data_IF_535110141873
#
_entry.id   IF_535110141873
#
_cell.length_a   1.000
_cell.length_b   1.000
_cell.length_c   1.000
_cell.angle_alpha   90.00
_cell.angle_beta   90.00
_cell.angle_gamma   90.00
#
_symmetry.space_group_name_H-M   'P 1'
#
loop_
_entity.id
_entity.type
_entity.pdbx_description
1 polymer ?
#
# COMPACT_ATOMS: atom_id res chain seq x y z
N UNK A 1 37.91 19.74 10.17
CA UNK A 1 38.32 21.11 10.96
C UNK A 1 37.66 20.59 12.09
N UNK A 2 38.41 20.36 13.13
CA UNK A 2 37.03 20.90 15.03
C UNK A 2 36.77 19.70 15.21
N UNK A 3 37.23 18.96 16.11
CA UNK A 3 37.04 17.82 17.29
C UNK A 3 36.14 18.41 18.38
N UNK A 4 35.33 17.35 19.02
CA UNK A 4 34.70 17.95 20.20
C UNK A 4 34.04 16.73 20.74
N UNK A 5 34.96 15.38 21.56
CA UNK A 5 34.20 14.60 22.38
C UNK A 5 34.12 14.60 23.50
N UNK A 6 33.16 14.32 23.63
CA UNK A 6 32.53 14.16 25.57
C UNK A 6 31.65 12.99 25.88
N UNK A 7 32.83 12.12 26.70
CA UNK A 7 32.46 10.97 26.97
C UNK A 7 31.78 10.89 29.02
N UNK A 8 30.71 10.54 29.14
CA UNK A 8 30.38 10.37 30.39
C UNK A 8 30.84 8.77 31.37
N UNK A 9 31.21 9.24 32.48
CA UNK A 9 31.50 8.26 33.59
C UNK A 9 30.77 7.24 34.16
N UNK A 10 31.25 6.27 34.54
CA UNK A 10 30.76 5.09 35.10
C UNK A 10 30.97 5.36 36.63
N UNK A 11 29.65 4.75 37.43
CA UNK A 11 29.95 4.38 38.72
C UNK A 11 30.20 3.23 39.23
N UNK A 12 31.01 2.61 40.17
CA UNK A 12 31.28 1.31 40.74
C UNK A 12 30.65 0.57 41.50
N UNK A 13 30.36 -0.53 41.77
CA UNK A 13 29.38 -1.26 43.43
C UNK A 13 30.68 -1.20 44.39
N UNK A 14 30.23 -1.40 45.65
CA UNK A 14 30.00 -2.95 46.06
C UNK A 14 29.10 -3.18 47.30
N UNK A 15 28.74 -4.76 47.38
CA UNK A 15 28.62 -5.43 47.96
C UNK A 15 27.71 -5.56 49.37
N UNK A 16 26.91 -6.40 49.70
CA UNK A 16 26.20 -7.45 50.71
C UNK A 16 25.12 -7.45 51.06
N UNK A 17 24.38 -8.89 51.29
CA UNK A 17 23.41 -9.25 52.15
C UNK A 17 23.74 -9.68 53.47
N UNK A 18 22.71 -9.95 54.34
CA UNK A 18 21.68 -11.01 54.19
C UNK A 18 20.19 -11.14 55.13
N UNK A 19 19.77 -12.17 54.75
CA UNK A 19 18.44 -13.02 55.75
C UNK A 19 17.11 -12.74 55.00
N UNK A 20 16.66 -13.48 54.84
CA UNK A 20 15.86 -14.92 55.06
C UNK A 20 14.48 -14.79 55.67
N UNK A 21 13.71 -15.59 54.73
CA UNK A 21 13.44 -17.16 54.79
C UNK A 21 12.16 -17.43 53.86
N UNK A 22 12.10 -18.56 53.66
CA UNK A 22 11.31 -19.33 52.20
C UNK A 22 10.58 -20.48 52.30
N UNK A 23 9.26 -20.95 51.29
CA UNK A 23 8.64 -21.99 51.43
C UNK A 23 9.12 -22.87 49.97
N UNK A 24 9.61 -24.02 50.07
CA UNK A 24 9.41 -25.13 49.10
C UNK A 24 9.20 -26.51 50.33
N UNK A 25 8.06 -26.99 49.20
CA UNK A 25 8.15 -28.07 48.98
C UNK A 25 6.87 -29.26 48.59
N UNK A 26 6.58 -29.64 47.56
CA UNK A 26 6.06 -31.28 47.04
C UNK A 26 4.87 -31.75 47.27
N UNK A 27 3.86 -31.94 46.09
CA UNK A 27 3.11 -33.10 45.58
C UNK A 27 2.26 -33.93 46.83
N UNK A 28 1.39 -34.78 46.20
CA UNK A 28 0.27 -34.83 44.71
C UNK A 28 -0.94 -35.03 44.84
N UNK A 29 -1.99 -35.06 43.95
CA UNK A 29 -3.08 -36.25 43.78
C UNK A 29 -4.37 -35.47 43.62
N UNK A 30 -5.08 -35.96 42.91
CA UNK A 30 -6.77 -35.85 42.72
C UNK A 30 -7.09 -34.81 41.89
N UNK A 31 -7.56 -34.24 40.78
CA UNK A 31 -8.29 -35.67 39.92
C UNK A 31 -10.29 -35.26 40.16
N UNK A 32 -10.57 -34.29 38.72
CA UNK A 32 -11.93 -34.40 38.67
C UNK A 32 -11.75 -33.98 37.38
N UNK A 33 -13.26 -34.58 36.70
CA UNK A 33 -13.21 -34.17 35.20
C UNK A 33 -13.97 -33.67 34.49
N UNK A 34 -13.56 -33.38 33.32
CA UNK A 34 -14.56 -32.63 32.31
C UNK A 34 -14.98 -33.30 31.07
N UNK A 35 -15.85 -34.02 31.14
CA UNK A 35 -15.97 -34.74 29.56
C UNK A 35 -15.65 -34.20 28.62
N UNK A 36 -15.03 -34.46 27.25
CA UNK A 36 -15.28 -34.37 25.77
C UNK A 36 -16.10 -35.10 25.03
N UNK A 37 -17.58 -34.33 24.88
CA UNK A 37 -18.37 -34.93 23.89
C UNK A 37 -17.48 -34.72 22.55
N UNK A 38 -16.91 -35.59 21.72
CA UNK A 38 -16.68 -35.39 20.27
C UNK A 38 -17.86 -35.56 19.55
N UNK A 39 -18.30 -34.20 18.59
CA UNK A 39 -18.77 -35.00 17.74
C UNK A 39 -18.55 -35.40 16.32
N UNK A 40 -19.41 -36.32 15.69
CA UNK A 40 -18.93 -37.32 15.06
C UNK A 40 -18.87 -36.94 13.50
N UNK A 41 -18.39 -37.11 12.58
CA UNK A 41 -17.62 -36.58 11.21
C UNK A 41 -18.85 -36.32 10.10
N UNK A 42 -18.75 -35.18 9.88
CA UNK A 42 -19.63 -35.05 8.79
C UNK A 42 -18.72 -34.91 7.24
N UNK A 43 -18.73 -36.12 6.65
CA UNK A 43 -18.52 -35.78 5.46
C UNK A 43 -18.65 -35.39 4.45
N UNK A 44 -17.99 -33.87 3.79
CA UNK A 44 -18.47 -33.10 2.95
C UNK A 44 -16.99 -32.04 2.27
N UNK A 45 -16.59 -32.67 1.13
CA UNK A 45 -16.14 -32.56 0.08
C UNK A 45 -15.37 -30.79 0.14
N UNK A 46 -14.09 -30.83 -0.10
CA UNK A 46 -13.20 -30.23 -1.41
C UNK A 46 -13.45 -29.12 -1.06
N UNK A 47 -12.67 -28.32 -0.15
CA UNK A 47 -11.81 -27.00 0.39
C UNK A 47 -11.70 -26.36 1.64
N UNK A 48 -10.37 -26.18 1.69
CA UNK A 48 -9.79 -25.93 2.98
C UNK A 48 -9.78 -24.73 3.23
N UNK A 49 -10.74 -24.79 4.55
CA UNK A 49 -11.45 -23.42 4.86
C UNK A 49 -10.25 -22.54 5.76
N UNK A 50 -9.73 -21.45 5.22
CA UNK A 50 -8.87 -20.95 5.87
C UNK A 50 -9.44 -20.42 7.23
N UNK A 51 -9.65 -21.16 8.31
CA UNK A 51 -9.80 -20.88 9.73
C UNK A 51 -9.15 -19.34 10.10
N UNK A 52 -10.56 -18.45 10.11
CA UNK A 52 -10.51 -17.26 10.43
C UNK A 52 -10.22 -17.38 11.91
N UNK A 53 -9.14 -16.95 12.30
CA UNK A 53 -7.86 -16.44 13.58
C UNK A 53 -8.69 -14.81 13.54
N UNK A 54 -9.37 -14.88 15.23
CA UNK A 54 -9.81 -13.81 15.53
C UNK A 54 -9.50 -12.40 14.97
N UNK A 55 -10.08 -11.29 15.12
CA UNK A 55 -9.22 -9.99 14.56
C UNK A 55 -7.90 -9.44 15.56
N UNK A 56 -6.78 -9.67 14.38
CA UNK A 56 -5.58 -9.15 15.37
C UNK A 56 -5.31 -8.12 15.18
N UNK A 57 -4.93 -7.11 16.44
CA UNK A 57 -4.76 -6.06 16.70
C UNK A 57 -3.14 -5.69 17.04
N UNK A 58 -2.95 -4.34 16.73
CA UNK A 58 -1.35 -3.73 16.69
C UNK A 58 -1.62 -3.32 18.19
N UNK A 59 -0.34 -2.76 18.76
CA UNK A 59 0.02 -1.94 19.78
C UNK A 59 -1.04 -1.07 19.93
N UNK A 60 -1.45 -0.07 19.12
CA UNK A 60 -2.67 0.80 19.50
C UNK A 60 -3.85 0.32 19.18
N UNK A 61 -4.35 -0.56 19.60
CA UNK A 61 -5.52 -1.37 19.68
C UNK A 61 -6.36 -1.01 18.18
N UNK A 62 -5.43 -1.11 17.08
CA UNK A 62 -5.86 -1.18 15.71
C UNK A 62 -6.02 -2.70 14.85
N UNK A 63 -7.42 -2.59 14.35
CA UNK A 63 -7.38 -4.32 13.48
C UNK A 63 -6.28 -4.86 12.34
N UNK A 64 -5.53 -4.97 12.38
CA UNK A 64 -4.65 -5.41 10.95
C UNK A 64 -4.96 -6.67 10.26
N UNK A 65 -4.96 -6.53 9.18
CA UNK A 65 -5.05 -7.99 8.50
C UNK A 65 -3.52 -8.69 8.35
N UNK A 66 -3.37 -9.64 9.33
CA UNK A 66 -2.36 -10.74 9.55
C UNK A 66 -2.05 -11.24 8.44
N UNK A 67 -2.04 -11.14 6.97
CA UNK A 67 -1.37 -11.67 5.76
C UNK A 67 -0.33 -10.19 4.52
N UNK A 68 -0.71 -9.52 5.29
CA UNK A 68 -0.21 -8.16 5.33
C UNK A 68 0.71 -7.02 6.14
N UNK A 69 0.06 -7.26 7.18
CA UNK A 69 0.31 -6.62 8.60
C UNK A 69 -0.54 -4.84 8.58
N UNK A 70 -0.89 -5.02 7.29
CA UNK A 70 -1.98 -3.36 7.25
C UNK A 70 -2.82 -3.26 8.06
N UNK A 71 -3.23 -1.83 8.45
CA UNK A 71 -4.95 -1.51 9.20
C UNK A 71 -5.62 -1.83 8.46
N UNK A 72 -6.63 -2.55 9.00
CA UNK A 72 -7.78 -2.84 7.99
C UNK A 72 -8.44 -1.53 7.43
N UNK A 73 -8.62 -0.01 8.07
CA UNK A 73 -9.09 1.03 7.58
C UNK A 73 -7.66 2.03 7.41
N UNK A 74 -7.10 2.08 6.58
CA UNK A 74 -5.57 3.05 6.45
C UNK A 74 -6.02 4.29 6.15
N UNK A 75 -4.74 5.33 7.16
CA UNK A 75 -5.56 6.22 7.05
C UNK A 75 -5.07 7.18 5.60
N UNK A 76 -6.24 7.21 4.96
CA UNK A 76 -5.86 8.46 3.81
C UNK A 76 -6.03 9.87 3.68
N UNK A 77 -5.82 10.62 5.35
CA UNK A 77 -5.92 11.62 5.00
C UNK A 77 -4.76 12.56 4.72
N UNK A 78 -4.80 13.51 4.47
CA UNK A 78 -3.69 14.61 4.19
C UNK A 78 -2.52 14.37 5.33
N UNK A 79 -1.09 14.53 5.41
CA UNK A 79 -0.26 14.43 6.79
C UNK A 79 -0.23 16.01 7.08
N UNK A 80 0.02 16.33 8.43
CA UNK A 80 0.50 17.31 8.94
C UNK A 80 2.09 18.26 8.17
N UNK A 81 1.93 19.06 7.44
CA UNK A 81 2.29 19.76 6.80
C UNK A 81 2.65 19.41 5.28
N UNK A 82 2.15 18.69 5.03
CA UNK A 82 1.82 18.01 3.33
C UNK A 82 1.24 19.26 2.48
N UNK A 83 1.70 19.73 1.56
CA UNK A 83 1.63 20.88 0.97
C UNK A 83 0.73 20.64 -0.32
N UNK A 84 0.65 19.35 -0.92
CA UNK A 84 0.05 19.35 -2.65
C UNK A 84 -0.69 18.13 -1.99
N UNK A 85 -2.34 18.10 -2.47
CA UNK A 85 -3.11 16.62 -2.65
C UNK A 85 -2.09 15.13 -3.09
N UNK A 86 -2.24 14.21 -2.86
CA UNK A 86 -2.07 13.29 -3.45
C UNK A 86 -2.95 11.99 -3.86
N UNK A 87 -2.73 11.49 -4.62
CA UNK A 87 -3.94 10.34 -4.72
C UNK A 87 -4.26 9.32 -3.91
N UNK A 88 -6.03 9.00 -3.27
CA UNK A 88 -6.22 7.82 -2.35
C UNK A 88 -6.48 6.76 -3.38
N UNK A 89 -7.02 7.34 -4.69
CA UNK A 89 -7.09 5.75 -5.42
C UNK A 89 -5.97 4.80 -5.06
N UNK A 90 -6.76 3.09 -4.97
CA UNK A 90 -5.64 2.24 -5.11
C UNK A 90 -5.94 1.19 -6.39
N UNK A 91 -4.58 0.76 -6.67
CA UNK A 91 -4.34 0.40 -7.94
C UNK A 91 -4.51 -1.48 -7.59
N UNK A 92 -5.24 -2.36 -8.70
CA UNK A 92 -5.53 -3.44 -8.39
C UNK A 92 -4.14 -3.92 -9.11
N UNK A 93 -3.68 -5.24 -8.07
CA UNK A 93 -2.17 -5.97 -9.34
C UNK A 93 -2.43 -6.97 -9.98
N UNK A 94 -1.82 -7.65 -10.70
CA UNK A 94 -2.05 -8.81 -11.20
C UNK A 94 -2.00 -9.89 -10.07
N UNK A 95 -1.33 -9.77 -9.03
CA UNK A 95 -1.13 -10.93 -8.02
C UNK A 95 -2.41 -11.86 -7.32
N UNK A 96 -2.25 -12.53 -7.62
CA UNK A 96 -3.36 -13.80 -7.30
C UNK A 96 -3.36 -13.45 -5.45
N UNK A 97 -3.92 -13.32 -5.13
CA UNK A 97 -4.44 -13.89 -3.92
C UNK A 97 -5.19 -14.89 -2.80
N UNK A 98 -3.79 -14.95 -1.94
CA UNK A 98 -4.77 -16.57 -1.19
C UNK A 98 -6.06 -16.51 -0.13
N UNK A 99 -6.24 -17.79 -0.34
CA UNK A 99 -8.17 -18.00 0.36
C UNK A 99 -8.57 -16.65 -0.12
N UNK A 100 -8.44 -16.26 -1.53
CA UNK A 100 -9.52 -15.34 -1.96
C UNK A 100 -9.74 -16.07 -3.59
N UNK A 101 -10.45 -15.42 -4.60
CA UNK A 101 -10.36 -15.54 -5.96
C UNK A 101 -10.40 -14.46 -6.76
N UNK A 102 -9.66 -13.05 -5.47
CA UNK A 102 -9.19 -11.45 -6.52
C UNK A 102 -7.89 -11.67 -6.34
N UNK A 103 -7.08 -10.52 -6.59
CA UNK A 103 -5.67 -10.37 -6.69
C UNK A 103 -5.76 -9.26 -5.36
N UNK A 104 -4.36 -9.16 -5.20
CA UNK A 104 -3.95 -7.84 -4.25
C UNK A 104 -4.24 -6.31 -4.84
N UNK A 105 -4.22 -5.68 -3.90
CA UNK A 105 -4.45 -4.62 -4.12
C UNK A 105 -3.11 -3.91 -3.05
N UNK A 106 -2.76 -2.55 -4.33
CA UNK A 106 -1.65 -1.83 -3.72
C UNK A 106 -2.15 -0.36 -3.01
N UNK A 107 -1.19 0.09 -1.88
CA UNK A 107 -1.66 1.07 -1.06
C UNK A 107 -1.78 2.39 -2.38
N UNK A 108 -2.86 3.31 -1.88
CA UNK A 108 -2.60 4.79 -3.07
C UNK A 108 -1.38 5.38 -2.15
N UNK A 109 -1.04 6.30 -3.26
CA UNK A 109 -0.32 7.58 -3.07
C UNK A 109 -0.22 8.18 -1.75
N UNK A 110 -1.44 8.38 -1.22
CA UNK A 110 -1.50 9.46 0.34
C UNK A 110 -1.33 8.15 1.51
N UNK A 111 -1.48 7.00 1.21
CA UNK A 111 -1.29 5.98 2.13
C UNK A 111 0.33 5.43 2.17
N UNK A 112 0.91 5.60 1.07
CA UNK A 112 1.96 5.53 1.11
C UNK A 112 3.38 6.35 1.22
N UNK A 113 2.80 7.82 1.38
CA UNK A 113 3.33 8.96 1.60
C UNK A 113 3.03 8.92 3.61
N UNK A 114 1.90 8.66 4.06
CA UNK A 114 1.50 8.26 5.16
C UNK A 114 2.18 7.44 6.16
N UNK A 115 2.69 6.07 5.23
CA UNK A 115 3.68 5.02 5.92
C UNK A 115 4.88 5.64 5.86
N UNK A 116 5.56 5.83 4.38
CA UNK A 116 7.34 6.90 4.75
C UNK A 116 7.28 7.77 6.10
N UNK A 117 6.43 8.84 6.21
CA UNK A 117 6.72 9.41 7.13
C UNK A 117 6.67 9.24 8.35
N UNK A 118 5.66 8.19 8.53
CA UNK A 118 5.86 7.37 10.09
C UNK A 118 6.91 6.67 10.41
N UNK A 119 7.76 5.97 9.08
CA UNK A 119 8.86 5.44 9.25
C UNK A 119 10.21 5.84 9.44
N UNK A 120 9.77 7.84 9.50
CA UNK A 120 11.38 8.58 9.12
C UNK A 120 11.72 8.51 8.20
N UNK A 121 11.59 8.20 7.07
CA UNK A 121 11.93 8.04 5.30
C UNK A 121 11.12 9.12 4.62
N UNK A 122 10.31 9.56 5.21
CA UNK A 122 9.13 10.93 4.20
C UNK A 122 9.93 12.17 4.38
N UNK A 123 10.68 12.38 5.09
CA UNK A 123 11.27 13.99 5.59
C UNK A 123 11.66 14.63 4.46
N UNK A 124 12.73 14.15 3.31
CA UNK A 124 13.36 14.63 2.17
C UNK A 124 12.37 13.99 1.06
N UNK A 125 11.33 13.17 0.90
CA UNK A 125 10.21 13.19 0.14
C UNK A 125 9.43 14.19 -0.32
N UNK A 126 9.57 14.88 -1.11
CA UNK A 126 8.53 15.91 -2.03
C UNK A 126 7.31 14.81 -2.51
N UNK A 127 6.00 15.34 -2.31
CA UNK A 127 4.76 14.76 -2.27
C UNK A 127 4.96 14.72 -4.29
N UNK A 128 5.61 15.64 -5.07
CA UNK A 128 5.62 15.66 -6.65
C UNK A 128 6.38 14.40 -6.86
N UNK A 129 7.04 13.39 -5.81
CA UNK A 129 7.94 12.16 -6.18
C UNK A 129 6.43 10.81 -5.79
N UNK A 130 6.38 11.46 -5.28
CA UNK A 130 5.23 10.20 -4.36
C UNK A 130 4.58 9.18 -5.61
N UNK A 131 4.05 9.85 -6.45
CA UNK A 131 3.43 9.28 -8.09
C UNK A 131 4.43 7.82 -8.60
N UNK A 132 5.67 8.62 -8.72
CA UNK A 132 6.72 7.87 -9.36
C UNK A 132 7.09 6.88 -8.53
N UNK A 133 7.53 7.13 -6.96
CA UNK A 133 7.81 5.95 -6.24
C UNK A 133 7.36 5.09 -5.88
N UNK A 134 5.64 5.27 -5.93
CA UNK A 134 4.55 3.99 -5.82
C UNK A 134 4.57 3.35 -7.14
N UNK A 135 4.89 3.83 -8.69
CA UNK A 135 4.81 3.40 -9.28
C UNK A 135 6.09 2.50 -9.57
N UNK A 136 7.07 2.73 -9.04
CA UNK A 136 7.99 1.73 -8.81
C UNK A 136 7.86 0.66 -8.42
N UNK A 137 7.19 1.28 -7.22
CA UNK A 137 7.08 -0.02 -5.84
C UNK A 137 6.65 -0.85 -6.23
N UNK A 138 5.31 -0.75 -7.32
CA UNK A 138 4.14 -2.00 -7.21
C UNK A 138 4.29 -2.23 -8.92
N UNK A 139 5.48 -2.17 -9.53
CA UNK A 139 6.17 -2.81 -10.46
C UNK A 139 7.42 -3.95 -10.18
N UNK A 140 7.87 -3.39 -8.68
CA UNK A 140 8.73 -4.57 -8.01
C UNK A 140 7.94 -4.97 -7.89
N UNK A 141 7.07 -5.53 -6.98
CA UNK A 141 6.07 -6.35 -6.66
C UNK A 141 5.54 -7.12 -7.75
N UNK A 142 4.94 -6.71 -9.05
CA UNK A 142 4.81 -7.51 -9.80
C UNK A 142 6.03 -8.58 -10.72
N UNK A 143 7.39 -7.57 -10.93
CA UNK A 143 8.41 -8.39 -11.58
C UNK A 143 8.95 -9.41 -10.18
N UNK A 144 8.63 -9.29 -8.86
CA UNK A 144 8.76 -10.07 -7.90
C UNK A 144 8.39 -11.52 -7.90
N UNK A 145 6.95 -11.37 -8.49
CA UNK A 145 5.50 -12.18 -8.39
C UNK A 145 6.14 -13.25 -9.57
N UNK A 146 6.38 -12.09 -10.73
CA UNK A 146 6.77 -12.91 -11.91
C UNK A 146 7.86 -14.05 -11.55
N UNK A 147 9.14 -13.78 -11.00
CA UNK A 147 10.29 -14.56 -10.84
C UNK A 147 9.41 -15.88 -9.69
N UNK A 148 8.86 -15.49 -8.71
CA UNK A 148 8.49 -16.50 -8.18
C UNK A 148 7.37 -17.39 -8.75
N UNK A 149 6.00 -17.30 -9.88
CA UNK A 149 5.22 -17.71 -10.50
C UNK A 149 6.48 -18.79 -11.84
N UNK A 150 7.26 -18.20 -12.26
CA UNK A 150 8.56 -18.29 -13.07
C UNK A 150 8.89 -19.93 -12.32
N UNK A 151 9.71 -19.39 -11.58
CA UNK A 151 10.23 -20.56 -10.21
C UNK A 151 9.12 -22.06 -10.35
N UNK A 152 7.47 -21.79 -9.58
CA UNK A 152 6.63 -22.41 -9.56
C UNK A 152 6.01 -23.33 -10.94
N UNK A 153 5.82 -22.55 -11.72
CA UNK A 153 5.60 -23.48 -13.28
C UNK A 153 6.46 -24.13 -13.82
N UNK A 154 8.05 -24.31 -13.69
CA UNK A 154 8.93 -24.34 -14.49
C UNK A 154 9.03 -25.56 -13.13
N UNK A 155 9.11 -25.63 -11.59
CA UNK A 155 9.34 -26.73 -10.86
C UNK A 155 8.14 -27.80 -10.91
N UNK A 156 7.18 -27.29 -10.25
CA UNK A 156 5.54 -27.45 -10.39
C UNK A 156 4.42 -27.14 -11.30
N UNK A 157 4.59 -27.39 -12.54
CA UNK A 157 3.47 -26.86 -13.61
C UNK A 157 2.43 -27.27 -13.06
N UNK A 158 1.24 -26.14 -12.98
CA UNK A 158 -0.27 -26.45 -12.49
C UNK A 158 -0.26 -26.29 -11.32
N UNK A 159 0.29 -26.00 -10.57
CA UNK A 159 0.64 -25.41 -8.97
C UNK A 159 -0.60 -24.32 -8.76
N UNK A 160 -1.25 -23.75 -9.85
CA UNK A 160 -2.01 -22.94 -9.70
C UNK A 160 -1.66 -21.73 -8.45
N UNK A 161 -0.22 -21.67 -8.19
CA UNK A 161 0.03 -20.82 -6.96
C UNK A 161 -0.70 -19.39 -6.81
N UNK A 162 -0.98 -18.79 -5.60
CA UNK A 162 -1.09 -17.74 -5.09
C UNK A 162 -0.45 -17.42 -3.98
N UNK A 163 -0.70 -15.81 -4.18
CA UNK A 163 0.58 -15.43 -2.59
C UNK A 163 -0.71 -15.09 -1.62
N UNK A 164 0.33 -15.71 -0.80
CA UNK A 164 -0.99 -15.82 0.70
C UNK A 164 -0.52 -14.44 2.23
N UNK A 165 0.68 -14.64 2.11
CA UNK A 165 0.95 -13.26 2.69
C UNK A 165 2.55 -13.37 2.79
N UNK A 166 3.18 -11.83 2.92
CA UNK A 166 4.23 -11.22 2.82
C UNK A 166 4.63 -10.46 3.99
N UNK A 167 6.45 -10.14 4.26
CA UNK A 167 6.41 -10.15 5.32
C UNK A 167 8.04 -9.47 4.80
N UNK A 168 8.23 -7.94 5.33
CA UNK A 168 9.40 -7.37 5.37
C UNK A 168 10.36 -7.85 6.44
N UNK A 169 11.36 -7.90 5.98
CA UNK A 169 13.16 -8.63 6.84
C UNK A 169 14.17 -8.12 6.89
N UNK A 170 13.79 -6.60 6.80
CA UNK A 170 15.47 -5.68 6.43
C UNK A 170 16.70 -5.92 6.80
N UNK A 171 16.77 -6.09 7.87
CA UNK A 171 17.78 -6.30 9.13
C UNK A 171 18.32 -7.92 9.20
N UNK A 172 17.47 -8.89 8.18
CA UNK A 172 17.89 -10.15 8.43
C UNK A 172 18.48 -10.65 7.29
N UNK A 173 19.89 -10.39 7.08
CA UNK A 173 20.74 -11.22 6.11
C UNK A 173 20.80 -12.65 5.55
N UNK A 174 20.33 -13.27 4.68
CA UNK A 174 20.38 -14.15 4.09
C UNK A 174 22.22 -15.19 4.03
N UNK A 175 21.99 -16.56 4.08
CA UNK A 175 23.41 -16.79 4.30
C UNK A 175 24.19 -16.57 2.85
N UNK A 176 23.10 -16.87 1.91
CA UNK A 176 23.95 -16.16 0.81
C UNK A 176 24.90 -14.65 0.32
N UNK A 177 23.60 -13.82 0.99
CA UNK A 177 24.01 -12.69 1.41
C UNK A 177 25.18 -12.23 2.10
N UNK A 178 25.00 -13.02 3.15
CA UNK A 178 26.13 -12.84 4.08
C UNK A 178 27.59 -13.28 3.33
N UNK A 179 27.60 -14.74 2.74
CA UNK A 179 28.68 -14.61 1.83
C UNK A 179 28.93 -13.81 0.54
N UNK A 180 28.24 -13.07 -0.25
CA UNK A 180 28.30 -12.19 -0.97
C UNK A 180 28.92 -11.22 -0.17
N UNK A 181 28.43 -10.41 0.64
CA UNK A 181 28.85 -9.64 0.94
C UNK A 181 31.04 -10.00 1.80
N UNK A 182 31.08 -11.07 2.18
CA UNK A 182 32.14 -11.49 2.61
C UNK A 182 32.90 -10.98 1.36
N UNK A 183 32.51 -11.88 0.05
CA UNK A 183 33.25 -11.64 -1.28
C UNK A 183 33.04 -10.43 -2.09
N UNK A 184 32.94 -9.27 -0.70
CA UNK A 184 33.18 -8.30 -1.87
C UNK A 184 32.01 -7.23 -2.69
N UNK A 185 31.19 -7.89 -2.20
CA UNK A 185 29.41 -7.58 -3.32
C UNK A 185 28.48 -6.70 -2.05
N UNK A 186 27.77 -6.26 -2.73
CA UNK A 186 26.69 -4.93 -2.42
C UNK A 186 26.19 -6.15 -1.20
N UNK A 187 25.64 -5.53 -0.08
CA UNK A 187 24.38 -5.76 0.97
C UNK A 187 22.98 -5.68 -0.07
N UNK A 188 22.05 -6.71 0.33
CA UNK A 188 20.90 -6.30 -0.03
C UNK A 188 20.54 -4.96 1.04
N UNK A 189 19.43 -4.18 0.68
CA UNK A 189 19.06 -2.79 1.07
C UNK A 189 18.10 -3.05 1.40
N UNK A 190 17.39 -4.00 0.99
CA UNK A 190 15.89 -4.77 1.56
C UNK A 190 15.66 -6.06 1.19
N UNK A 191 14.81 -6.88 1.79
CA UNK A 191 14.40 -8.17 1.82
C UNK A 191 13.18 -8.08 2.55
N UNK A 192 12.19 -9.58 1.46
CA UNK A 192 11.02 -9.95 2.15
C UNK A 192 11.41 -11.33 1.92
N UNK A 193 9.96 -11.66 2.67
CA UNK A 193 9.52 -13.02 2.61
C UNK A 193 8.50 -12.96 2.27
N UNK A 194 8.27 -14.35 1.07
CA UNK A 194 6.33 -14.20 1.10
C UNK A 194 6.32 -15.78 0.64
N UNK A 195 4.66 -16.02 0.96
CA UNK A 195 4.36 -17.27 0.93
C UNK A 195 3.62 -17.49 0.44
N UNK A 196 3.72 -18.41 -0.49
CA UNK A 196 3.04 -18.67 -1.65
C UNK A 196 1.93 -20.22 -1.03
N UNK A 197 1.30 -20.30 -1.48
CA UNK A 197 0.16 -21.62 -1.39
C UNK A 197 -0.01 -21.60 -2.53
N UNK A 198 -0.39 -23.45 -2.81
CA UNK A 198 -0.52 -23.71 -4.22
C UNK A 198 -1.98 -24.23 -4.20
N UNK A 199 -2.55 -24.83 -5.17
CA UNK A 199 -3.89 -25.55 -5.09
C UNK A 199 -3.81 -27.06 -4.00
N UNK A 200 -3.13 -27.88 -3.68
CA UNK A 200 -3.21 -28.48 -3.08
C UNK A 200 -2.87 -28.05 -1.58
N UNK A 201 -2.74 -27.15 -1.52
CA UNK A 201 -2.46 -26.75 0.50
C UNK A 201 -1.21 -26.19 0.83
N UNK A 202 -0.19 -26.79 0.01
CA UNK A 202 1.64 -26.64 0.51
C UNK A 202 1.71 -25.05 0.00
N UNK A 203 1.86 -24.55 1.51
CA UNK A 203 2.73 -23.41 1.47
C UNK A 203 4.14 -23.25 1.47
N UNK A 204 4.54 -22.25 0.81
CA UNK A 204 6.16 -22.42 0.26
C UNK A 204 6.84 -21.09 0.66
N UNK A 205 7.47 -20.74 1.05
CA UNK A 205 8.45 -19.79 1.46
C UNK A 205 8.72 -19.30 0.46
N UNK A 206 9.44 -17.95 0.00
CA UNK A 206 10.22 -17.31 -0.80
C UNK A 206 10.71 -16.62 -0.13
N UNK A 207 12.30 -16.16 -0.38
CA UNK A 207 12.95 -15.19 -0.06
C UNK A 207 13.15 -14.42 -1.03
N UNK A 208 13.26 -12.44 -0.95
CA UNK A 208 13.57 -12.03 -2.11
C UNK A 208 14.58 -11.11 -1.64
N UNK A 209 15.72 -10.83 -2.46
CA UNK A 209 16.47 -10.28 -1.93
C UNK A 209 16.57 -8.95 -3.13
N UNK A 210 17.06 -7.33 -2.53
CA UNK A 210 16.60 -6.06 -3.67
C UNK A 210 18.30 -5.65 -3.60
N UNK A 211 18.71 -5.15 -4.22
CA UNK A 211 20.25 -5.02 -4.58
C UNK A 211 20.01 -3.65 -5.20
N UNK A 212 20.98 -2.92 -4.91
CA UNK A 212 21.01 -1.22 -5.41
C UNK A 212 22.41 -1.03 -6.06
N UNK A 213 22.13 -0.57 -7.57
CA UNK A 213 23.84 -0.79 -8.21
C UNK A 213 23.85 1.05 -8.69
N UNK A 214 24.49 1.88 -8.15
CA UNK A 214 24.33 3.28 -8.09
C UNK A 214 25.20 3.56 -9.74
N UNK A 215 25.77 2.60 -10.66
CA UNK A 215 26.15 2.97 -11.19
C UNK A 215 25.29 2.92 -12.31
N UNK A 216 24.14 2.29 -12.49
CA UNK A 216 23.06 2.32 -13.37
C UNK A 216 21.63 2.92 -13.25
N UNK A 217 22.25 4.08 -12.13
CA UNK A 217 21.56 4.48 -11.78
C UNK A 217 21.22 5.99 -13.07
N UNK A 218 22.31 6.00 -13.93
CA UNK A 218 21.85 6.73 -14.94
C UNK A 218 21.42 6.02 -16.03
N UNK A 219 21.06 4.75 -16.38
CA UNK A 219 20.03 4.17 -17.45
C UNK A 219 18.73 4.58 -16.34
N UNK A 220 18.30 5.02 -15.53
CA UNK A 220 16.79 4.99 -14.99
C UNK A 220 16.18 5.35 -15.79
N UNK A 221 14.60 5.50 -15.66
CA UNK A 221 13.56 6.39 -16.44
C UNK A 221 12.71 6.17 -15.39
N UNK A 222 11.62 7.03 -15.40
CA UNK A 222 9.81 7.35 -14.53
C UNK A 222 8.95 5.92 -15.19
N UNK A 223 9.00 4.52 -14.43
CA UNK A 223 8.43 3.76 -15.26
C UNK A 223 7.02 4.07 -15.29
N UNK A 224 6.04 3.47 -16.59
CA UNK A 224 4.29 3.42 -16.78
C UNK A 224 4.30 2.51 -15.29
N UNK A 225 3.29 2.15 -15.15
CA UNK A 225 2.55 1.13 -14.10
C UNK A 225 2.75 -0.12 -15.21
N UNK A 226 3.30 -0.97 -14.65
CA UNK A 226 3.93 -2.56 -15.10
C UNK A 226 4.72 -2.52 -16.21
N UNK A 227 5.76 -1.28 -15.76
CA UNK A 227 7.02 -1.29 -16.97
C UNK A 227 8.13 -1.82 -16.08
N UNK A 228 8.79 -2.98 -15.95
CA UNK A 228 10.13 -3.68 -15.34
C UNK A 228 11.32 -3.33 -16.24
N UNK A 229 11.46 -2.58 -16.95
CA UNK A 229 12.91 -2.40 -17.78
C UNK A 229 13.46 -1.13 -17.63
N UNK A 230 12.38 -0.01 -17.58
CA UNK A 230 12.78 1.33 -16.91
C UNK A 230 13.68 1.30 -15.62
N UNK A 231 13.73 0.62 -14.26
CA UNK A 231 14.20 1.12 -13.58
C UNK A 231 15.40 -0.04 -13.32
N UNK A 232 16.83 0.21 -13.88
CA UNK A 232 18.46 -0.49 -14.39
C UNK A 232 18.95 -1.01 -13.08
N UNK A 233 18.79 0.23 -12.00
CA UNK A 233 19.62 0.34 -10.74
C UNK A 233 19.23 -0.96 -9.22
N UNK A 234 17.79 -0.97 -9.88
CA UNK A 234 17.32 -2.06 -8.44
C UNK A 234 17.06 -3.77 -9.33
N UNK A 235 17.72 -4.50 -8.78
CA UNK A 235 17.96 -6.15 -9.05
C UNK A 235 17.21 -6.54 -8.32
N UNK A 236 16.63 -8.04 -8.32
CA UNK A 236 15.76 -8.18 -7.21
C UNK A 236 15.81 -10.13 -7.78
N UNK A 237 16.36 -10.78 -6.89
CA UNK A 237 16.52 -12.20 -6.78
C UNK A 237 15.44 -12.80 -5.87
N UNK A 238 13.86 -13.36 -6.46
CA UNK A 238 13.18 -14.60 -5.63
C UNK A 238 13.63 -15.95 -5.72
N UNK A 239 13.18 -16.21 -4.81
CA UNK A 239 13.68 -18.08 -4.41
C UNK A 239 13.49 -18.77 -3.64
N UNK A 240 12.96 -19.83 -3.70
CA UNK A 240 12.48 -20.66 -2.60
C UNK A 240 13.37 -20.48 -0.97
N UNK A 241 13.00 -20.79 0.22
CA UNK A 241 13.10 -20.87 1.23
C UNK A 241 14.25 -22.25 1.66
N UNK A 242 15.17 -22.22 1.95
CA UNK A 242 15.93 -23.82 2.15
C UNK A 242 14.99 -24.64 3.54
N UNK A 243 13.75 -24.38 3.48
CA UNK A 243 13.04 -24.85 5.03
C UNK A 243 12.79 -26.25 4.54
N UNK A 244 12.28 -26.83 3.53
CA UNK A 244 12.54 -27.94 3.55
C UNK A 244 13.32 -28.88 1.95
N UNK A 245 13.70 -30.43 2.04
CA UNK A 245 14.44 -30.43 0.93
C UNK A 245 13.99 -30.45 -0.78
N UNK A 246 12.59 -29.95 -0.44
CA UNK A 246 12.04 -29.81 -1.80
C UNK A 246 12.38 -28.37 -2.58
N UNK A 247 12.28 -27.63 -1.62
CA UNK A 247 12.86 -25.97 -1.83
C UNK A 247 14.57 -26.09 -1.77
N UNK A 248 15.45 -26.72 -1.30
CA UNK A 248 16.28 -26.87 -2.04
C UNK A 248 16.41 -27.52 -3.42
N UNK A 249 15.41 -28.68 -3.76
CA UNK A 249 16.01 -29.60 -5.30
C UNK A 249 15.13 -28.46 -6.11
N UNK A 250 14.35 -27.34 -5.36
CA UNK A 250 14.04 -26.70 -6.48
C UNK A 250 14.91 -25.68 -7.26
N UNK A 251 15.65 -25.10 -5.78
CA UNK A 251 16.44 -24.14 -5.93
C UNK A 251 17.96 -24.62 -7.19
N UNK A 252 18.00 -25.95 -7.08
CA UNK A 252 19.10 -26.75 -7.98
C UNK A 252 18.55 -26.84 -9.37
N UNK A 253 17.63 -27.33 -9.45
CA UNK A 253 16.73 -27.81 -10.98
C UNK A 253 15.96 -26.00 -11.69
N UNK A 254 15.60 -25.85 -11.04
CA UNK A 254 15.40 -24.15 -11.65
C UNK A 254 16.45 -23.52 -12.66
N UNK A 255 17.20 -23.37 -12.19
CA UNK A 255 18.52 -22.82 -13.16
C UNK A 255 19.29 -23.78 -14.35
N UNK A 256 18.86 -25.36 -13.91
CA UNK A 256 19.32 -25.99 -14.92
C UNK A 256 17.75 -26.27 -16.43
N UNK A 257 16.94 -25.97 -15.85
CA UNK A 257 15.31 -25.89 -16.63
C UNK A 257 15.60 -24.96 -17.21
N UNK A 258 15.72 -23.23 -16.61
CA UNK A 258 15.94 -21.95 -17.70
C UNK A 258 16.86 -22.73 -18.06
N UNK A 259 18.06 -22.77 -18.14
CA UNK A 259 19.10 -22.85 -18.91
C UNK A 259 18.64 -23.93 -20.07
N UNK A 260 17.97 -25.25 -19.56
CA UNK A 260 17.44 -25.89 -21.05
C UNK A 260 16.90 -25.44 -22.12
N UNK A 261 15.86 -24.11 -21.28
CA UNK A 261 14.62 -23.85 -21.94
C UNK A 261 14.30 -22.70 -22.35
N UNK A 262 16.01 -22.11 -22.53
CA UNK A 262 16.52 -20.72 -23.09
C UNK A 262 15.67 -19.60 -22.58
N UNK A 263 14.81 -19.39 -21.55
CA UNK A 263 14.31 -18.72 -21.27
C UNK A 263 15.32 -17.27 -20.22
N UNK A 264 15.73 -16.65 -20.84
CA UNK A 264 16.33 -15.38 -20.39
C UNK A 264 15.63 -14.32 -19.82
N UNK A 265 14.75 -14.45 -18.85
CA UNK A 265 14.37 -13.60 -18.12
C UNK A 265 12.89 -13.45 -18.56
N UNK A 266 11.86 -13.69 -17.52
CA UNK A 266 10.83 -13.73 -18.20
C UNK A 266 10.48 -11.93 -18.64
N UNK A 267 9.64 -12.67 -19.42
CA UNK A 267 8.91 -11.15 -20.41
C UNK A 267 7.95 -10.68 -19.63
N UNK A 268 7.22 -9.51 -19.24
CA UNK A 268 6.60 -9.10 -18.30
C UNK A 268 5.27 -9.08 -19.86
N UNK A 269 4.05 -10.18 -19.32
CA UNK A 269 3.19 -9.75 -20.31
C UNK A 269 3.15 -8.46 -20.15
N UNK A 270 3.07 -7.74 -21.42
CA UNK A 270 2.30 -6.40 -21.10
C UNK A 270 1.10 -6.09 -21.76
N UNK A 271 0.27 -5.53 -20.11
CA UNK A 271 -0.92 -5.30 -20.34
C UNK A 271 -1.73 -4.89 -21.53
N UNK A 272 -2.22 -5.00 -22.60
CA UNK A 272 -3.27 -4.04 -23.46
C UNK A 272 -4.31 -3.52 -21.86
N UNK A 273 -4.26 -1.98 -22.15
CA UNK A 273 -4.86 -1.17 -21.30
C UNK A 273 -6.14 -2.19 -21.16
N UNK A 274 -7.07 -2.69 -20.65
CA UNK A 274 -8.16 -2.76 -19.91
C UNK A 274 -9.29 -1.04 -20.14
N UNK A 275 -9.24 -1.56 -21.36
CA UNK A 275 -10.51 -0.82 -21.92
C UNK A 275 -11.39 0.44 -20.45
N UNK A 276 -10.79 1.60 -21.07
CA UNK A 276 -11.18 3.02 -20.78
C UNK A 276 -10.80 3.18 -18.52
N UNK A 277 -9.59 3.88 -19.38
CA UNK A 277 -9.73 5.27 -18.68
C UNK A 277 -9.25 5.83 -20.10
N UNK A 278 -10.25 7.03 -20.54
CA UNK A 278 -9.26 8.25 -21.53
C UNK A 278 -8.06 9.09 -20.66
N UNK A 279 -6.94 9.01 -20.90
CA UNK A 279 -5.98 9.85 -20.29
C UNK A 279 -6.74 10.97 -21.22
N UNK A 280 -7.68 11.96 -20.43
CA UNK A 280 -8.56 13.01 -21.01
C UNK A 280 -7.19 14.42 -20.55
N UNK A 281 -6.48 14.27 -21.84
CA UNK A 281 -5.25 15.37 -21.69
C UNK A 281 -6.92 16.62 -22.26
N UNK A 282 -6.98 17.69 -20.88
CA UNK A 282 -8.10 18.21 -21.10
C UNK A 282 -7.64 19.37 -22.43
N UNK A 283 -8.85 19.36 -22.87
CA UNK A 283 -8.96 20.48 -24.31
C UNK A 283 -8.16 21.36 -23.98
N UNK A 284 -7.35 22.49 -24.88
CA UNK A 284 -6.30 23.67 -24.51
C UNK A 284 -7.38 24.50 -23.48
N UNK A 285 -8.49 24.52 -23.82
CA UNK A 285 -9.59 25.92 -22.75
C UNK A 285 -9.31 25.70 -21.27
N UNK A 286 -9.11 24.55 -20.90
CA UNK A 286 -9.48 23.58 -19.45
C UNK A 286 -8.76 23.64 -18.38
N UNK A 287 -7.64 24.25 -18.36
CA UNK A 287 -6.10 23.94 -17.33
C UNK A 287 -6.56 24.78 -16.09
N UNK A 288 -7.05 24.55 -15.44
CA UNK A 288 -7.03 25.18 -13.64
C UNK A 288 -5.80 25.81 -13.81
N UNK A 289 -4.90 26.72 -12.95
CA UNK A 289 -3.94 27.30 -12.22
C UNK A 289 -3.88 27.40 -11.37
N UNK A 290 -2.83 27.37 -10.33
CA UNK A 290 -3.23 26.84 -8.88
C UNK A 290 -3.91 28.03 -8.21
N UNK A 291 -3.34 29.26 -8.99
CA UNK A 291 -3.66 30.65 -8.60
C UNK A 291 -4.86 30.41 -8.24
N UNK A 292 -5.89 30.16 -9.61
CA UNK A 292 -7.29 30.40 -10.01
C UNK A 292 -7.49 29.24 -9.02
N UNK A 293 -7.23 28.18 -8.32
CA UNK A 293 -7.90 27.11 -7.50
C UNK A 293 -7.71 28.04 -6.47
N UNK A 294 -6.23 28.35 -5.33
CA UNK A 294 -6.46 29.09 -4.62
C UNK A 294 -7.30 30.38 -4.18
N UNK A 295 -7.56 31.02 -5.06
CA UNK A 295 -8.42 32.19 -5.22
C UNK A 295 -10.06 31.32 -5.08
N UNK A 296 -10.13 30.57 -5.70
CA UNK A 296 -11.57 29.75 -5.85
C UNK A 296 -12.03 29.68 -4.59
N UNK A 297 -10.67 28.67 -3.62
CA UNK A 297 -10.80 27.85 -2.50
C UNK A 297 -11.36 29.14 -1.37
N UNK A 298 -10.14 30.02 -1.55
CA UNK A 298 -10.48 31.45 -0.41
C UNK A 298 -12.20 31.59 -0.80
N UNK A 299 -12.71 32.09 -1.99
CA UNK A 299 -14.18 32.55 -2.05
C UNK A 299 -14.84 31.46 -1.56
N UNK A 300 -15.06 29.96 -1.63
CA UNK A 300 -15.86 29.75 -0.99
C UNK A 300 -15.94 29.00 0.52
N UNK A 301 -14.25 28.95 0.89
CA UNK A 301 -14.41 29.27 2.37
C UNK A 301 -14.67 30.41 3.19
N UNK A 302 -14.90 31.75 2.42
CA UNK A 302 -15.26 33.02 2.92
C UNK A 302 -17.31 32.92 2.85
N UNK A 303 -17.44 32.38 1.41
CA UNK A 303 -19.28 32.24 1.49
C UNK A 303 -19.60 31.61 1.97
N UNK A 304 -19.36 29.82 2.17
CA UNK A 304 -19.92 29.07 2.47
C UNK A 304 -19.08 28.60 3.99
N UNK A 305 -18.74 29.57 4.80
CA UNK A 305 -18.24 29.07 6.40
C UNK A 305 -19.13 29.05 7.64
N UNK A 306 -20.64 28.99 7.01
CA UNK A 306 -21.48 28.55 8.14
C UNK A 306 -22.25 27.18 7.70
N UNK A 307 -22.17 26.69 6.08
CA UNK A 307 -22.37 25.40 5.60
C UNK A 307 -21.60 24.21 5.98
N UNK A 308 -20.15 24.68 6.45
CA UNK A 308 -19.36 24.01 7.11
C UNK A 308 -19.23 24.17 8.33
N UNK A 309 -19.73 24.51 9.17
CA UNK A 309 -19.79 24.43 10.52
C UNK A 309 -21.26 23.52 10.74
N UNK A 310 -21.81 23.88 9.64
CA UNK A 310 -23.11 22.67 9.89
C UNK A 310 -23.37 21.28 9.90
N UNK A 311 -22.29 21.27 8.93
CA UNK A 311 -21.69 19.91 8.74
C UNK A 311 -20.57 19.16 9.92
N UNK A 312 -20.32 20.01 10.45
CA UNK A 312 -19.50 19.53 11.63
C UNK A 312 -20.22 19.36 13.24
N UNK A 313 -21.30 20.06 12.90
CA UNK A 313 -21.73 19.92 14.27
C UNK A 313 -23.05 19.36 14.03
N UNK A 314 -23.66 19.06 12.82
CA UNK A 314 -24.49 18.09 13.11
C UNK A 314 -24.76 16.92 14.03
N UNK A 315 -26.04 16.52 14.29
CA UNK A 315 -26.05 15.93 15.35
C UNK A 315 -27.29 14.71 14.64
N UNK A 316 -28.02 14.68 13.68
CA UNK A 316 -28.78 13.59 12.84
C UNK A 316 -28.09 13.54 11.99
N UNK A 317 -28.51 12.03 11.53
CA UNK A 317 -28.35 11.48 9.66
C UNK A 317 -28.94 12.48 9.04
N UNK A 318 -30.09 12.39 8.76
CA UNK A 318 -30.86 13.37 8.33
C UNK A 318 -30.82 15.17 8.30
N UNK A 319 -29.68 15.42 9.54
CA UNK A 319 -29.45 17.18 9.71
C UNK A 319 -28.21 16.87 8.91
N UNK A 320 -27.24 16.23 9.08
CA UNK A 320 -26.02 15.69 8.44
C UNK A 320 -25.89 15.64 6.83
N UNK A 321 -27.45 14.89 6.56
CA UNK A 321 -27.43 14.80 5.19
C UNK A 321 -27.61 16.42 4.36
N UNK A 322 -28.96 16.90 4.98
CA UNK A 322 -29.53 18.25 4.65
C UNK A 322 -28.32 19.60 5.05
N UNK A 323 -27.39 18.99 6.22
CA UNK A 323 -26.39 19.99 5.86
C UNK A 323 -24.86 19.90 4.45
N UNK A 324 -25.01 18.85 4.28
CA UNK A 324 -23.96 18.10 3.24
C UNK A 324 -24.48 18.95 1.82
N UNK A 325 -25.70 18.80 1.90
CA UNK A 325 -26.78 19.40 0.73
C UNK A 325 -26.18 20.41 0.51
N UNK A 326 -27.01 21.16 1.18
CA UNK A 326 -26.53 23.29 1.33
C UNK A 326 -25.00 23.49 1.13
N UNK A 327 -24.29 22.58 1.68
CA UNK A 327 -22.84 22.86 1.85
C UNK A 327 -22.80 22.52 -0.24
N UNK A 328 -22.92 21.53 -0.29
CA UNK A 328 -22.84 21.25 -2.20
C UNK A 328 -23.33 22.12 -2.81
N UNK A 329 -24.55 22.81 -2.87
CA UNK A 329 -24.85 23.65 -3.41
C UNK A 329 -24.65 25.06 -3.47
N UNK A 330 -24.06 25.55 -2.21
CA UNK A 330 -23.15 26.49 -1.64
C UNK A 330 -21.86 27.06 -2.87
N UNK A 331 -21.37 25.63 -2.71
CA UNK A 331 -20.07 25.63 -3.64
C UNK A 331 -20.51 25.57 -4.88
N UNK A 332 -21.69 24.93 -5.47
CA UNK A 332 -22.25 25.07 -6.90
C UNK A 332 -22.12 26.22 -6.88
N UNK A 333 -23.07 27.56 -6.33
CA UNK A 333 -23.04 28.42 -6.57
C UNK A 333 -22.05 29.69 -7.29
N UNK A 334 -20.59 28.87 -6.67
CA UNK A 334 -19.26 29.96 -6.99
C UNK A 334 -19.16 28.94 -7.85
N UNK A 335 -18.47 27.27 -7.82
CA UNK A 335 -17.91 26.80 -8.88
C UNK A 335 -18.88 26.33 -10.26
N UNK A 336 -19.87 26.34 -10.37
CA UNK A 336 -21.04 25.76 -11.45
C UNK A 336 -22.52 26.42 -11.20
N UNK A 337 -22.06 27.80 -11.85
CA UNK A 337 -23.50 28.52 -11.93
C UNK A 337 -24.31 28.00 -12.27
N UNK A 338 -24.24 27.38 -13.75
CA UNK A 338 -25.70 27.19 -14.29
C UNK A 338 -26.51 25.72 -13.46
N UNK A 339 -25.68 24.25 -13.11
CA UNK A 339 -26.19 23.86 -13.03
C UNK A 339 -27.02 24.04 -11.26
N UNK A 340 -26.43 25.10 -10.40
CA UNK A 340 -26.98 25.64 -9.19
C UNK A 340 -28.13 26.65 -10.10
N UNK A 341 -28.17 27.14 -10.97
CA UNK A 341 -29.87 27.77 -10.98
C UNK A 341 -30.63 27.18 -11.34
N UNK A 342 -30.31 25.99 -12.07
CA UNK A 342 -30.84 24.71 -12.14
C UNK A 342 -31.66 24.04 -11.36
N UNK A 343 -30.78 23.55 -10.32
CA UNK A 343 -31.11 22.85 -8.94
C UNK A 343 -32.52 23.96 -8.66
N UNK A 344 -31.68 24.85 -8.50
CA UNK A 344 -32.99 26.47 -7.86
C UNK A 344 -34.47 26.01 -8.66
N UNK A 345 -34.20 26.11 -10.06
CA UNK A 345 -35.25 26.29 -10.81
C UNK A 345 -36.34 24.72 -10.28
N UNK A 346 -35.48 23.71 -9.98
CA UNK A 346 -35.72 22.43 -10.24
C UNK A 346 -36.82 22.56 -8.67
N UNK A 347 -36.04 22.60 -7.91
CA UNK A 347 -36.86 23.10 -6.83
C UNK A 347 -38.10 23.85 -6.29
N UNK A 348 -38.21 24.71 -7.51
CA UNK A 348 -39.30 25.37 -7.12
C UNK A 348 -40.48 24.77 -8.13
N UNK A 349 -39.83 23.57 -9.13
CA UNK A 349 -40.89 22.83 -9.62
C UNK A 349 -41.39 22.09 -9.10
N UNK A 350 -41.20 21.56 -7.46
CA UNK A 350 -41.93 20.54 -7.04
C UNK A 350 -41.60 19.54 -7.43
N UNK A 351 -40.80 19.17 -8.85
CA UNK A 351 -40.70 17.65 -9.62
C UNK A 351 -39.71 16.88 -8.80
N UNK A 352 -40.06 16.03 -7.95
CA UNK A 352 -38.88 15.10 -7.52
C UNK A 352 -37.79 14.65 -8.56
N UNK A 353 -38.09 14.09 -9.53
CA UNK A 353 -37.05 13.70 -11.03
C UNK A 353 -36.35 14.82 -11.57
N UNK A 354 -36.74 16.12 -11.48
CA UNK A 354 -35.96 17.11 -11.97
C UNK A 354 -35.65 17.46 -10.60
N UNK A 355 -35.36 17.37 -9.36
CA UNK A 355 -34.77 18.06 -8.44
C UNK A 355 -33.74 16.93 -8.23
N UNK A 356 -33.94 15.76 -8.42
CA UNK A 356 -32.48 14.74 -8.06
C UNK A 356 -31.73 14.81 -9.78
N UNK A 357 -32.03 15.03 -10.97
CA UNK A 357 -31.37 15.14 -11.50
C UNK A 357 -30.59 16.22 -11.71
N UNK A 358 -31.38 17.12 -11.13
CA UNK A 358 -30.67 18.78 -11.30
C UNK A 358 -29.27 18.38 -9.66
N UNK A 359 -29.78 17.82 -9.28
CA UNK A 359 -28.60 17.75 -8.19
C UNK A 359 -27.55 16.67 -8.61
N UNK A 360 -27.85 15.53 -9.37
CA UNK A 360 -26.67 15.09 -9.90
C UNK A 360 -25.93 15.78 -10.43
N UNK A 361 -26.25 16.52 -11.69
CA UNK A 361 -25.57 17.24 -12.59
C UNK A 361 -24.82 18.39 -11.78
N UNK A 362 -25.39 18.78 -10.80
CA UNK A 362 -24.73 19.69 -9.98
C UNK A 362 -23.33 19.19 -9.04
N UNK A 363 -23.69 17.60 -8.85
CA UNK A 363 -22.59 17.23 -8.21
C UNK A 363 -21.34 16.95 -8.95
N UNK A 364 -22.00 16.13 -9.99
CA UNK A 364 -20.51 16.01 -11.34
C UNK A 364 -19.93 17.26 -11.77
N UNK A 365 -20.40 18.37 -11.41
CA UNK A 365 -20.30 19.88 -11.89
C UNK A 365 -18.50 19.64 -10.82
N UNK A 366 -18.91 20.04 -9.70
CA UNK A 366 -18.32 20.28 -8.32
C UNK A 366 -16.85 18.88 -8.50
N UNK A 367 -17.27 17.78 -8.05
CA UNK A 367 -16.39 16.92 -8.78
C UNK A 367 -15.48 16.80 -9.77
N UNK A 368 -15.76 17.18 -10.86
CA UNK A 368 -15.01 17.64 -11.95
C UNK A 368 -14.28 18.38 -11.84
N UNK A 369 -14.42 19.01 -10.90
CA UNK A 369 -13.64 20.66 -10.16
C UNK A 369 -12.47 20.39 -9.30
N UNK A 370 -13.00 19.56 -8.76
CA UNK A 370 -11.91 19.03 -7.31
C UNK A 370 -10.82 18.57 -8.14
N UNK A 371 -11.30 17.54 -9.31
CA UNK A 371 -10.40 17.14 -9.98
C UNK A 371 -9.89 17.73 -10.81
N UNK A 372 -9.95 18.69 -11.42
CA UNK A 372 -9.04 19.65 -12.43
C UNK A 372 -8.16 20.18 -11.64
N UNK A 373 -8.60 20.78 -10.18
CA UNK A 373 -8.07 21.54 -8.87
C UNK A 373 -6.79 20.33 -8.41
N UNK A 374 -7.03 19.35 -8.37
CA UNK A 374 -6.00 18.18 -7.75
C UNK A 374 -4.93 17.99 -8.91
N UNK A 375 -5.11 18.02 -10.48
CA UNK A 375 -4.66 17.65 -11.29
C UNK A 375 -3.51 19.43 -11.38
N UNK A 376 -4.18 20.50 -11.20
CA UNK A 376 -3.29 21.83 -11.65
C UNK A 376 -1.83 21.94 -10.03
N UNK A 377 -2.53 21.25 -9.11
CA UNK A 377 -1.92 21.06 -7.99
C UNK A 377 -0.26 19.80 -8.20
N UNK A 378 -1.16 18.95 -8.11
CA UNK A 378 -0.14 17.71 -8.77
C UNK A 378 0.82 18.02 -9.51
N UNK A 379 0.38 19.38 -10.77
CA UNK A 379 1.44 19.64 -11.86
C UNK A 379 2.48 20.74 -11.07
N UNK A 380 1.76 21.76 -10.67
CA UNK A 380 2.76 22.28 -9.51
C UNK A 380 3.89 21.70 -8.99
N UNK A 381 3.39 20.76 -8.35
CA UNK A 381 3.81 19.80 -7.19
C UNK A 381 5.40 19.34 -8.03
N UNK A 382 4.97 18.80 -9.52
CA UNK A 382 6.32 18.44 -10.51
C UNK A 382 7.38 19.54 -10.83
N UNK A 383 6.54 20.59 -10.70
CA UNK A 383 7.38 22.05 -11.33
C UNK A 383 8.53 22.77 -10.54
N UNK A 384 7.68 22.18 -9.47
CA UNK A 384 8.70 23.01 -8.39
C UNK A 384 9.63 22.39 -8.00
N UNK A 385 9.21 21.23 -8.04
CA UNK A 385 10.57 19.91 -8.00
C UNK A 385 11.74 20.22 -8.96
N UNK A 386 11.37 20.01 -10.20
CA UNK A 386 11.89 20.64 -11.44
C UNK A 386 13.02 21.98 -11.25
N UNK A 387 12.51 23.18 -10.35
CA UNK A 387 12.93 23.98 -10.34
C UNK A 387 14.04 23.63 -9.44
N UNK A 388 13.04 23.29 -8.09
CA UNK A 388 14.50 22.93 -7.13
C UNK A 388 15.63 21.89 -7.51
N UNK A 389 15.74 21.31 -8.74
CA UNK A 389 16.69 20.10 -8.81
C UNK A 389 17.87 21.20 -10.49
N UNK A 390 17.32 22.52 -10.26
CA UNK A 390 18.19 23.27 -11.34
C UNK A 390 19.30 24.38 -10.34
#
# INVERSE_FOLDING_TARGET
MGNSTSTPTAPAAPAAAPAGCPVKHDTPASGCPVKHEAPAPVSAEGGCPVKKKGPVYNVYNQEIDPTNMMPLNPNQEPKEGQKYPLDTNRVQSTIPKGGTEGTWTYPSEQMFFNALKRKGKGEDVHEGHINTIVSIHNNMNERAWEQVAAYEEACHPGSETKLLRFMGRPDDLTPLARLKLMLGHGKPFDRHDWIVIRKDGTEVRYVIDYYFDEAKTAEDKVPELHDATSVKSISMYARPAIDDIGSLVDRIKYPILDFINGQRNPVLPKHTPSAEEPESTPAPGDKLSVADVEETFGKIQAKCKSCFVDVKTCETDEKCAQAATALQFCMATILCKPQAAQFTAALASGDEAKIQAAYEAMGTCVENFEDRARDAMALQARLALEKASK
#
